data_IF_872413140166
#
_entry.id   IF_872413140166
#
_cell.length_a   1.000
_cell.length_b   1.000
_cell.length_c   1.000
_cell.angle_alpha   90.00
_cell.angle_beta   90.00
_cell.angle_gamma   90.00
#
_symmetry.space_group_name_H-M   'P 1'
#
loop_
_entity.id
_entity.type
_entity.pdbx_description
1 polymer ?
#
# COMPACT_ATOMS: atom_id res chain seq x y z
N UNK A 1 -9.97 32.51 -28.09
CA UNK A 1 -11.33 31.63 -27.47
C UNK A 1 -11.34 31.06 -26.08
N UNK A 2 -11.45 31.77 -24.75
CA UNK A 2 -11.67 31.02 -23.79
C UNK A 2 -12.48 30.25 -23.64
N UNK A 3 -12.94 29.37 -22.89
CA UNK A 3 -13.26 27.91 -22.27
C UNK A 3 -14.49 28.95 -21.37
N UNK A 4 -15.41 29.28 -21.73
CA UNK A 4 -17.12 29.55 -20.68
C UNK A 4 -17.12 29.00 -19.68
N UNK A 5 -16.19 29.51 -18.08
CA UNK A 5 -16.65 29.04 -16.98
C UNK A 5 -17.77 29.23 -16.95
N UNK A 6 -18.81 27.87 -16.99
CA UNK A 6 -20.29 27.67 -16.42
C UNK A 6 -20.20 27.77 -15.16
N UNK A 7 -21.48 28.95 -15.00
CA UNK A 7 -21.51 29.38 -13.71
C UNK A 7 -22.43 30.81 -13.22
N UNK A 8 -22.99 30.87 -12.80
CA UNK A 8 -24.10 32.14 -12.48
C UNK A 8 -23.48 32.86 -11.33
N UNK A 9 -23.30 34.44 -11.22
CA UNK A 9 -23.14 35.18 -10.60
C UNK A 9 -23.91 35.71 -10.26
N UNK A 10 -23.86 35.96 -8.16
CA UNK A 10 -25.14 36.46 -7.88
C UNK A 10 -23.82 38.00 -7.32
N UNK A 11 -25.00 38.78 -7.90
CA UNK A 11 -25.13 40.34 -7.79
C UNK A 11 -25.73 40.82 -6.64
N UNK A 12 -25.39 41.47 -5.28
CA UNK A 12 -25.59 41.78 -4.17
C UNK A 12 -25.64 43.36 -3.92
N UNK A 13 -25.93 44.05 -3.98
CA UNK A 13 -26.42 45.88 -4.10
C UNK A 13 -27.83 46.42 -3.87
N UNK A 14 -27.79 47.22 -2.61
CA UNK A 14 -28.81 47.82 -2.61
C UNK A 14 -29.43 49.01 -3.31
N UNK A 15 -28.43 49.60 -4.24
CA UNK A 15 -28.73 50.78 -5.21
C UNK A 15 -28.99 49.84 -6.41
N UNK A 16 -30.27 50.51 -6.60
CA UNK A 16 -30.73 49.90 -7.88
C UNK A 16 -30.33 49.93 -9.42
N UNK A 17 -29.25 51.32 -9.81
CA UNK A 17 -28.57 52.09 -10.49
C UNK A 17 -27.38 50.88 -10.56
N UNK A 18 -26.63 51.23 -10.12
CA UNK A 18 -24.99 50.24 -9.92
C UNK A 18 -25.34 49.04 -10.14
N UNK A 19 -26.24 48.23 -9.08
CA UNK A 19 -26.72 46.71 -9.93
C UNK A 19 -26.93 46.45 -10.96
N UNK A 20 -28.10 47.44 -11.96
CA UNK A 20 -28.24 47.33 -13.28
C UNK A 20 -27.06 47.54 -14.14
N UNK A 21 -26.35 48.63 -13.85
CA UNK A 21 -25.28 48.80 -14.89
C UNK A 21 -23.90 47.46 -14.57
N UNK A 22 -23.80 46.90 -13.56
CA UNK A 22 -23.13 45.54 -13.10
C UNK A 22 -23.26 44.46 -13.81
N UNK A 23 -24.73 44.22 -13.66
CA UNK A 23 -25.17 42.76 -14.63
C UNK A 23 -25.20 43.06 -15.72
N UNK A 24 -25.68 44.31 -16.60
CA UNK A 24 -25.38 44.39 -17.76
C UNK A 24 -24.04 44.26 -18.59
N UNK A 25 -22.69 45.27 -17.48
CA UNK A 25 -21.62 45.19 -18.13
C UNK A 25 -21.06 43.33 -18.22
N UNK A 26 -21.37 42.44 -16.98
CA UNK A 26 -20.96 41.07 -17.04
C UNK A 26 -21.42 40.36 -18.15
N UNK A 27 -23.28 40.38 -18.03
CA UNK A 27 -23.84 39.74 -18.89
C UNK A 27 -23.00 40.65 -20.64
N UNK A 28 -23.12 41.17 -20.76
CA UNK A 28 -22.11 41.71 -22.19
C UNK A 28 -21.24 40.87 -22.50
N UNK A 29 -19.97 40.28 -21.36
CA UNK A 29 -19.39 39.73 -21.42
C UNK A 29 -19.64 38.11 -21.49
N UNK A 30 -20.78 37.49 -21.54
CA UNK A 30 -21.07 36.48 -21.44
C UNK A 30 -21.23 35.60 -20.09
N UNK A 31 -21.30 36.08 -19.08
CA UNK A 31 -21.67 35.56 -17.73
C UNK A 31 -23.08 35.71 -17.36
N UNK A 32 -24.09 34.54 -16.80
CA UNK A 32 -24.58 34.76 -16.44
C UNK A 32 -25.45 35.39 -14.94
N UNK A 33 -25.89 35.99 -14.84
CA UNK A 33 -26.30 36.87 -13.52
C UNK A 33 -27.24 36.80 -12.73
N UNK A 34 -27.60 37.22 -11.49
CA UNK A 34 -28.46 37.05 -11.05
C UNK A 34 -28.70 37.97 -9.72
N UNK A 35 -29.48 39.19 -9.83
CA UNK A 35 -29.65 40.24 -8.99
C UNK A 35 -30.18 39.87 -7.47
N UNK A 36 -30.10 40.39 -6.30
CA UNK A 36 -30.41 40.77 -5.31
C UNK A 36 -30.08 42.40 -4.72
N UNK A 37 -31.11 43.02 -4.43
CA UNK A 37 -31.29 43.74 -3.23
C UNK A 37 -30.71 44.22 -2.13
N UNK A 38 -30.78 43.03 -0.91
CA UNK A 38 -30.59 42.99 -0.22
C UNK A 38 -29.55 41.56 0.40
N UNK A 39 -28.69 41.61 1.63
CA UNK A 39 -28.12 40.37 2.12
C UNK A 39 -29.28 39.37 2.87
N UNK A 40 -30.28 39.58 2.88
CA UNK A 40 -31.42 38.62 3.22
C UNK A 40 -31.78 38.02 2.25
N UNK A 41 -32.30 38.56 1.33
CA UNK A 41 -32.72 37.87 -0.13
C UNK A 41 -31.09 36.81 -0.85
N UNK A 42 -30.00 37.68 -0.61
CA UNK A 42 -28.70 36.91 -0.76
C UNK A 42 -28.67 35.16 0.12
N UNK A 43 -28.41 35.45 0.84
CA UNK A 43 -28.56 34.43 1.76
C UNK A 43 -29.72 33.43 1.42
N UNK A 44 -31.03 33.50 0.67
CA UNK A 44 -31.72 32.96 0.12
C UNK A 44 -31.16 32.14 -0.60
N UNK A 45 -31.04 33.14 -1.52
CA UNK A 45 -30.42 32.70 -3.08
C UNK A 45 -29.48 32.09 -3.58
N UNK A 46 -28.35 31.70 -2.44
CA UNK A 46 -27.14 31.27 -2.11
C UNK A 46 -27.54 29.54 -1.97
N UNK A 47 -28.42 29.45 -1.05
CA UNK A 47 -29.33 28.27 -0.72
C UNK A 47 -29.88 26.97 -1.85
N UNK A 48 -30.48 28.24 -2.64
CA UNK A 48 -31.40 27.56 -3.42
C UNK A 48 -30.62 27.05 -4.63
N UNK A 49 -29.73 28.05 -5.27
CA UNK A 49 -29.30 27.96 -6.62
C UNK A 49 -27.63 27.68 -6.93
N UNK A 50 -27.06 27.97 -5.21
CA UNK A 50 -25.28 27.83 -5.09
C UNK A 50 -24.62 28.86 -6.37
N UNK A 51 -24.37 29.84 -6.11
CA UNK A 51 -23.73 30.66 -7.37
C UNK A 51 -22.94 30.59 -7.83
N UNK A 52 -21.71 30.31 -8.50
CA UNK A 52 -20.67 29.96 -8.63
C UNK A 52 -19.61 31.59 -8.43
N UNK A 53 -20.10 32.65 -8.31
CA UNK A 53 -19.41 33.39 -7.37
C UNK A 53 -20.48 34.66 -7.09
N UNK A 54 -20.35 35.15 -5.53
CA UNK A 54 -20.96 36.29 -5.05
C UNK A 54 -20.24 37.37 -5.23
N UNK A 55 -20.95 38.69 -6.46
CA UNK A 55 -20.60 39.91 -6.00
C UNK A 55 -21.54 40.53 -4.69
N UNK A 56 -20.99 40.86 -4.12
CA UNK A 56 -21.19 41.82 -2.57
C UNK A 56 -20.55 42.78 -2.34
N UNK A 57 -21.71 43.98 -2.35
CA UNK A 57 -21.72 45.30 -1.61
C UNK A 57 -21.68 44.72 -0.59
N UNK A 58 -20.35 46.16 0.24
CA UNK A 58 -20.00 45.73 1.92
C UNK A 58 -21.09 46.83 2.36
N UNK A 59 -21.96 47.72 2.23
CA UNK A 59 -22.37 48.94 2.72
C UNK A 59 -23.72 48.30 2.25
N UNK A 60 -24.48 47.62 2.88
CA UNK A 60 -26.43 47.43 2.57
C UNK A 60 -27.24 47.46 3.44
N UNK A 61 -28.29 48.18 3.83
CA UNK A 61 -29.14 48.16 5.12
C UNK A 61 -29.53 46.86 5.45
N UNK A 62 -29.63 46.98 6.72
CA UNK A 62 -30.22 45.81 7.85
C UNK A 62 -29.19 44.41 8.07
N UNK A 63 -28.58 43.85 6.83
CA UNK A 63 -27.43 43.13 6.71
C UNK A 63 -26.29 43.47 5.95
N UNK A 64 -25.36 43.81 6.13
CA UNK A 64 -24.09 44.14 5.49
C UNK A 64 -23.37 43.13 4.80
N UNK A 65 -22.41 43.76 3.87
CA UNK A 65 -21.65 42.60 2.97
C UNK A 65 -20.91 41.65 3.91
N UNK A 66 -20.24 42.13 5.02
CA UNK A 66 -19.65 41.46 5.50
C UNK A 66 -20.36 40.46 6.89
N UNK A 67 -21.20 40.76 7.32
CA UNK A 67 -22.52 39.59 8.04
C UNK A 67 -22.67 38.56 7.08
N UNK A 68 -23.11 39.04 6.05
CA UNK A 68 -23.29 38.11 5.29
C UNK A 68 -22.38 36.95 4.57
N UNK A 69 -21.42 37.37 4.51
CA UNK A 69 -20.15 36.24 4.53
C UNK A 69 -20.00 35.59 5.52
N UNK A 70 -20.11 36.29 6.73
CA UNK A 70 -19.88 35.51 8.05
C UNK A 70 -20.94 34.40 8.23
N UNK A 71 -21.77 34.54 7.56
CA UNK A 71 -22.92 33.55 7.52
C UNK A 71 -22.95 32.53 6.62
N UNK A 72 -22.15 33.24 5.43
CA UNK A 72 -22.06 32.12 4.16
C UNK A 72 -20.93 31.44 5.03
N UNK A 73 -19.85 31.48 5.72
CA UNK A 73 -18.60 31.04 5.93
C UNK A 73 -18.91 29.62 7.03
N UNK A 74 -19.89 30.17 7.95
CA UNK A 74 -20.16 29.66 8.83
C UNK A 74 -21.22 28.15 8.38
N UNK A 75 -21.87 28.03 6.88
CA UNK A 75 -22.69 27.48 6.54
C UNK A 75 -22.13 25.84 6.80
N UNK A 76 -23.01 25.07 7.50
CA UNK A 76 -22.64 23.43 7.57
C UNK A 76 -22.40 22.48 5.91
N UNK A 77 -22.54 23.32 4.74
CA UNK A 77 -22.34 22.56 3.49
C UNK A 77 -21.48 23.35 2.37
N UNK A 78 -20.31 23.11 3.02
CA UNK A 78 -19.09 23.18 2.45
C UNK A 78 -19.43 23.81 0.70
N UNK A 79 -20.26 23.16 -0.05
CA UNK A 79 -20.66 23.79 -1.29
C UNK A 79 -21.13 25.19 -0.89
N UNK A 80 -21.85 25.84 -0.26
CA UNK A 80 -22.01 27.09 0.25
C UNK A 80 -21.01 27.72 0.86
N UNK A 81 -20.63 27.37 1.96
CA UNK A 81 -19.68 28.05 2.68
C UNK A 81 -18.18 28.41 1.74
N UNK A 82 -17.90 27.58 0.50
CA UNK A 82 -16.84 27.90 0.01
C UNK A 82 -17.10 28.59 -1.52
N UNK A 83 -18.68 29.26 -1.58
CA UNK A 83 -18.67 30.05 -2.95
C UNK A 83 -17.70 31.20 -2.73
N UNK A 84 -16.91 31.73 -3.64
CA UNK A 84 -16.30 32.42 -3.66
C UNK A 84 -16.92 33.95 -3.62
N UNK A 85 -16.17 34.78 -2.81
CA UNK A 85 -17.31 35.93 -2.85
C UNK A 85 -16.12 37.24 -2.67
N UNK A 86 -16.74 38.07 -3.87
CA UNK A 86 -16.08 39.10 -4.00
C UNK A 86 -16.39 40.55 -3.72
N UNK A 87 -16.04 41.36 -2.56
CA UNK A 87 -16.63 42.25 -2.17
C UNK A 87 -16.46 43.80 -2.67
N UNK A 88 -17.33 44.09 -2.94
CA UNK A 88 -17.55 45.71 -3.39
C UNK A 88 -17.79 46.98 -2.41
N UNK A 89 -16.74 47.52 -2.27
CA UNK A 89 -16.32 48.96 -1.46
C UNK A 89 -16.06 50.06 -1.86
N UNK A 90 -16.95 51.15 -1.62
CA UNK A 90 -16.87 52.88 -1.40
C UNK A 90 -15.40 53.25 -0.86
N UNK A 91 -15.39 52.26 0.48
CA UNK A 91 -13.93 53.37 0.78
C UNK A 91 -12.59 52.06 0.31
N UNK A 92 -11.70 53.32 -0.27
CA UNK A 92 -10.72 52.79 -0.97
C UNK A 92 -9.54 52.50 0.21
N UNK A 93 -9.47 52.35 1.84
CA UNK A 93 -8.23 53.04 1.98
C UNK A 93 -7.93 51.23 2.66
N UNK A 94 -6.82 51.13 3.20
CA UNK A 94 -6.31 49.52 3.70
C UNK A 94 -6.85 49.78 4.43
N UNK A 95 -7.36 50.40 5.86
CA UNK A 95 -8.59 49.62 6.76
C UNK A 95 -9.70 48.54 6.46
N UNK A 96 -9.88 49.23 4.94
CA UNK A 96 -11.40 48.90 4.61
C UNK A 96 -11.42 47.50 3.83
N UNK A 97 -9.99 47.17 2.97
CA UNK A 97 -9.77 46.19 2.43
C UNK A 97 -9.15 45.23 3.27
N UNK A 98 -8.69 45.08 5.07
CA UNK A 98 -8.35 44.53 5.77
C UNK A 98 -9.55 43.93 6.30
N UNK A 99 -10.56 44.53 6.60
CA UNK A 99 -12.36 44.44 7.28
C UNK A 99 -12.92 43.48 6.12
N UNK A 100 -12.80 43.87 4.45
CA UNK A 100 -13.05 42.78 3.80
C UNK A 100 -12.34 41.80 3.70
N UNK A 101 -11.28 41.02 4.06
CA UNK A 101 -10.40 40.17 4.25
C UNK A 101 -10.65 38.91 5.35
N UNK A 102 -10.83 40.14 6.73
CA UNK A 102 -11.44 39.49 7.93
C UNK A 102 -12.54 38.69 7.53
N UNK A 103 -13.43 39.78 7.12
CA UNK A 103 -14.75 39.12 6.69
C UNK A 103 -14.87 37.61 6.43
N UNK A 104 -13.44 37.06 5.73
CA UNK A 104 -13.73 36.15 4.75
C UNK A 104 -14.11 36.30 2.92
N UNK A 105 -13.91 37.90 2.62
CA UNK A 105 -14.05 38.14 1.41
C UNK A 105 -12.97 37.24 0.49
N UNK A 106 -12.75 36.48 -0.77
CA UNK A 106 -11.89 35.79 -1.39
C UNK A 106 -10.99 36.86 -2.06
N UNK A 107 -11.59 38.05 -2.63
CA UNK A 107 -11.11 39.58 -3.12
C UNK A 107 -11.92 40.40 -2.62
N UNK A 108 -11.74 41.59 -3.17
CA UNK A 108 -12.53 43.24 -3.20
C UNK A 108 -12.16 43.81 -4.26
N UNK A 109 -13.22 44.89 -4.89
CA UNK A 109 -12.79 45.92 -5.57
C UNK A 109 -13.55 47.22 -5.10
N UNK A 110 -13.12 48.40 -5.16
CA UNK A 110 -13.10 49.64 -4.85
C UNK A 110 -13.80 50.05 -5.71
N UNK A 111 -15.11 50.90 -5.61
CA UNK A 111 -15.56 51.81 -6.08
C UNK A 111 -15.76 53.09 -6.13
N UNK A 112 -15.48 53.73 -7.24
CA UNK A 112 -16.00 53.14 -8.61
C UNK A 112 -15.17 52.38 -9.29
N UNK A 113 -16.22 51.20 -9.94
CA UNK A 113 -15.72 49.63 -10.42
C UNK A 113 -14.65 49.97 -12.07
N UNK A 114 -13.20 48.99 -11.94
CA UNK A 114 -13.05 49.13 -12.93
C UNK A 114 -13.82 47.69 -13.59
N UNK A 115 -13.99 47.97 -14.73
CA UNK A 115 -14.68 46.43 -15.40
C UNK A 115 -13.58 45.41 -15.95
N UNK A 116 -12.76 46.03 -15.85
CA UNK A 116 -11.61 45.20 -16.89
C UNK A 116 -10.69 44.62 -15.47
N UNK A 117 -10.81 45.60 -14.28
CA UNK A 117 -10.16 44.48 -13.06
C UNK A 117 -11.32 43.46 -12.47
N UNK A 118 -12.16 44.21 -12.53
CA UNK A 118 -13.32 43.49 -11.66
C UNK A 118 -13.17 41.92 -12.76
N UNK A 119 -13.47 42.18 -14.05
CA UNK A 119 -13.51 40.92 -14.80
C UNK A 119 -12.09 39.97 -14.33
N UNK A 120 -10.70 40.36 -14.32
CA UNK A 120 -9.69 39.26 -14.20
C UNK A 120 -10.03 39.08 -12.57
N UNK A 121 -10.41 39.71 -11.79
CA UNK A 121 -10.87 38.65 -10.41
C UNK A 121 -12.27 37.68 -10.56
N UNK A 122 -13.07 38.13 -10.98
CA UNK A 122 -13.69 36.95 -11.11
C UNK A 122 -13.17 36.01 -11.70
N UNK A 123 -12.53 35.53 -13.04
CA UNK A 123 -11.76 34.64 -14.02
C UNK A 123 -11.08 34.00 -12.99
N UNK A 124 -10.25 34.83 -11.75
CA UNK A 124 -9.45 33.95 -10.94
C UNK A 124 -9.88 33.40 -9.81
N UNK A 125 -11.30 33.87 -9.41
CA UNK A 125 -11.76 33.14 -8.33
C UNK A 125 -12.91 32.14 -8.94
N UNK A 126 -13.33 32.15 -10.28
CA UNK A 126 -13.77 30.93 -11.21
C UNK A 126 -12.73 30.27 -11.57
N UNK A 127 -11.89 30.35 -11.36
CA UNK A 127 -10.93 29.06 -12.35
C UNK A 127 -10.16 28.94 -10.62
N UNK A 128 -10.08 29.02 -9.63
CA UNK A 128 -10.02 28.88 -8.30
C UNK A 128 -10.84 27.37 -7.40
N UNK A 129 -12.09 28.02 -7.74
CA UNK A 129 -13.37 27.40 -7.88
C UNK A 129 -12.92 25.96 -8.50
N UNK A 130 -13.06 25.93 -9.76
CA UNK A 130 -12.72 24.96 -10.60
C UNK A 130 -11.90 24.04 -9.96
N UNK A 131 -11.04 24.38 -9.87
CA UNK A 131 -9.32 23.61 -9.52
C UNK A 131 -9.61 22.69 -8.19
N UNK A 132 -10.19 23.64 -7.13
CA UNK A 132 -10.93 23.42 -5.93
C UNK A 132 -11.99 21.84 -6.37
N UNK A 133 -13.15 21.93 -6.45
CA UNK A 133 -13.55 21.38 -7.17
C UNK A 133 -13.15 19.42 -7.87
N UNK A 134 -12.31 20.33 -8.35
CA UNK A 134 -11.63 19.19 -9.87
C UNK A 134 -10.83 18.17 -8.95
N UNK A 135 -10.15 19.26 -8.05
CA UNK A 135 -9.19 18.21 -6.96
C UNK A 135 -10.11 17.03 -5.65
N UNK A 136 -10.76 17.64 -5.61
CA UNK A 136 -12.05 17.14 -4.63
C UNK A 136 -12.45 15.79 -5.17
N UNK A 137 -13.36 16.23 -6.57
CA UNK A 137 -13.87 14.81 -7.19
C UNK A 137 -12.75 13.89 -7.18
N UNK A 138 -11.09 14.42 -7.80
CA UNK A 138 -10.24 13.48 -7.70
C UNK A 138 -9.76 12.56 -6.29
N UNK A 139 -9.78 12.72 -5.32
CA UNK A 139 -9.89 12.79 -4.30
C UNK A 139 -10.79 11.99 -4.10
N UNK A 140 -12.00 11.99 -4.42
CA UNK A 140 -13.17 11.01 -4.08
C UNK A 140 -13.16 10.10 -4.64
N UNK A 141 -12.79 10.11 -6.09
CA UNK A 141 -12.64 9.14 -6.91
C UNK A 141 -11.27 7.87 -6.29
N UNK A 142 -10.19 8.59 -5.87
CA UNK A 142 -9.55 7.87 -5.56
C UNK A 142 -9.07 7.23 -4.23
N UNK A 143 -9.77 7.57 -3.32
CA UNK A 143 -10.70 6.94 -1.89
C UNK A 143 -11.52 6.32 -2.62
N UNK A 144 -11.96 6.16 -3.44
CA UNK A 144 -13.14 4.85 -4.25
C UNK A 144 -12.00 3.82 -4.27
N UNK A 145 -11.50 4.11 -5.40
CA UNK A 145 -10.55 2.75 -6.16
C UNK A 145 -9.68 2.18 -5.32
N UNK A 146 -9.15 2.56 -3.93
CA UNK A 146 -8.16 2.75 -3.02
C UNK A 146 -9.13 2.04 -2.34
N UNK A 147 -10.10 2.00 -1.41
CA UNK A 147 -11.36 0.70 -0.90
C UNK A 147 -11.31 -0.18 -1.84
N UNK A 148 -11.91 -0.15 -3.19
CA UNK A 148 -11.84 -1.51 -4.29
C UNK A 148 -10.62 -2.06 -4.15
N UNK A 149 -9.60 -1.89 -4.61
CA UNK A 149 -8.27 -2.48 -4.46
C UNK A 149 -7.99 -3.10 -3.09
N UNK A 150 -8.10 -2.35 -1.88
CA UNK A 150 -7.89 -3.38 -0.73
C UNK A 150 -8.84 -4.27 -0.08
N UNK A 151 -9.99 -4.43 -0.65
CA UNK A 151 -11.38 -5.21 -0.42
C UNK A 151 -10.21 -6.71 -1.59
N UNK A 152 -10.12 -6.18 -2.86
CA UNK A 152 -9.87 -7.44 -3.66
C UNK A 152 -8.31 -7.86 -3.10
N UNK A 153 -7.62 -7.29 -2.70
CA UNK A 153 -6.01 -7.48 -1.82
C UNK A 153 -6.39 -8.40 -0.76
N UNK A 154 -7.72 -7.82 0.09
CA UNK A 154 -8.30 -9.00 1.56
C UNK A 154 -8.49 -9.82 0.94
N UNK A 155 -9.43 -9.93 0.15
CA UNK A 155 -9.73 -11.41 -0.56
C UNK A 155 -8.84 -12.56 -1.29
N UNK A 156 -8.06 -11.77 -1.71
CA UNK A 156 -6.76 -12.64 -2.48
C UNK A 156 -5.69 -13.10 -0.93
N UNK A 157 -5.95 -12.30 0.03
CA UNK A 157 -5.21 -12.67 1.18
C UNK A 157 -5.57 -13.61 1.95
N UNK A 158 -6.92 -13.66 1.79
CA UNK A 158 -7.66 -15.12 2.36
C UNK A 158 -7.83 -16.31 1.66
N UNK A 159 -7.67 -16.33 -0.08
CA UNK A 159 -6.89 -17.68 -0.62
C UNK A 159 -5.37 -17.70 -0.40
N UNK A 160 -4.47 -17.04 -0.47
CA UNK A 160 -3.12 -16.98 -0.17
C UNK A 160 -2.67 -18.04 1.32
N UNK A 161 -3.72 -17.52 2.53
CA UNK A 161 -3.57 -18.21 3.18
C UNK A 161 -4.04 -18.97 3.96
N UNK A 162 -4.82 -19.39 3.07
CA UNK A 162 -5.93 -20.76 2.69
C UNK A 162 -4.59 -22.06 2.14
N UNK A 163 -3.95 -21.55 1.65
CA UNK A 163 -2.92 -22.38 0.67
C UNK A 163 -1.39 -22.65 1.53
N UNK A 164 -1.14 -21.71 2.80
CA UNK A 164 -0.83 -21.72 3.70
C UNK A 164 -0.65 -22.87 4.93
N UNK A 165 0.39 -23.76 4.95
CA UNK A 165 -0.10 -24.77 5.90
C UNK A 165 -0.30 -24.14 7.55
N UNK A 166 -1.56 -24.71 7.92
CA UNK A 166 -2.48 -23.71 9.20
C UNK A 166 -1.39 -24.44 10.20
N UNK A 167 -0.88 -25.76 10.58
CA UNK A 167 -0.17 -26.23 11.75
C UNK A 167 1.06 -27.31 11.26
N UNK A 168 2.03 -26.93 11.83
CA UNK A 168 2.94 -27.77 12.01
C UNK A 168 2.38 -29.19 11.64
N UNK A 169 3.45 -30.28 11.13
CA UNK A 169 3.25 -31.67 10.96
C UNK A 169 3.70 -32.66 12.85
N UNK A 170 2.89 -32.97 12.96
CA UNK A 170 3.26 -33.75 14.13
C UNK A 170 4.40 -35.38 13.91
N UNK A 171 5.42 -34.87 13.96
CA UNK A 171 6.03 -35.95 14.21
C UNK A 171 7.17 -36.24 15.75
N UNK A 172 6.86 -37.63 16.01
CA UNK A 172 7.51 -38.24 16.99
C UNK A 172 9.28 -37.41 17.05
N UNK A 173 9.78 -37.18 18.44
CA UNK A 173 10.56 -36.89 18.77
C UNK A 173 11.15 -35.74 17.76
N UNK A 174 10.56 -35.00 16.98
CA UNK A 174 10.97 -33.76 16.19
C UNK A 174 9.76 -32.61 16.89
N UNK A 175 10.49 -31.34 16.55
CA UNK A 175 9.92 -30.00 16.98
C UNK A 175 9.64 -28.79 15.59
N UNK A 176 8.48 -28.89 15.43
CA UNK A 176 8.80 -27.79 14.11
C UNK A 176 7.74 -26.52 14.23
N UNK A 177 8.61 -25.53 14.37
CA UNK A 177 7.56 -23.72 14.24
C UNK A 177 7.74 -23.10 12.82
N UNK A 178 6.70 -22.41 12.26
CA UNK A 178 7.16 -21.75 11.30
C UNK A 178 6.85 -20.53 11.84
N UNK A 179 6.86 -19.61 10.76
CA UNK A 179 6.42 -18.05 10.88
C UNK A 179 6.43 -17.08 9.43
N UNK A 180 5.43 -16.78 9.25
CA UNK A 180 5.14 -15.75 8.18
C UNK A 180 4.34 -14.43 8.14
N UNK A 181 5.40 -13.54 7.38
CA UNK A 181 4.49 -12.54 7.30
C UNK A 181 5.24 -11.60 6.03
N UNK A 182 3.80 -11.26 5.30
CA UNK A 182 3.57 -10.43 4.04
C UNK A 182 3.91 -9.14 4.55
N UNK A 183 4.89 -8.49 3.47
CA UNK A 183 4.58 -6.84 3.27
C UNK A 183 3.41 -6.58 2.93
N UNK A 184 2.86 -6.36 2.15
CA UNK A 184 1.78 -6.56 1.68
C UNK A 184 0.41 -7.11 2.17
N UNK A 185 -0.46 -7.04 1.74
CA UNK A 185 -1.90 -8.22 1.94
C UNK A 185 -1.44 -9.28 1.69
N UNK A 186 -0.45 -10.15 0.33
CA UNK A 186 -0.59 -10.92 0.01
C UNK A 186 1.14 -10.92 -0.48
N UNK A 187 1.94 -11.94 -0.26
CA UNK A 187 3.72 -12.28 -0.58
C UNK A 187 4.27 -13.03 -1.54
N UNK A 188 4.86 -12.56 -1.93
CA UNK A 188 6.11 -13.69 -2.86
C UNK A 188 6.31 -15.37 -2.14
N UNK A 189 6.56 -15.34 -0.75
CA UNK A 189 6.74 -16.44 0.06
C UNK A 189 5.82 -17.09 -0.14
N UNK A 190 6.15 -18.46 0.07
CA UNK A 190 5.68 -19.72 0.29
C UNK A 190 6.19 -20.31 0.34
N UNK A 191 5.68 -21.84 1.46
CA UNK A 191 5.85 -22.46 2.35
C UNK A 191 5.29 -23.62 2.36
N UNK A 192 5.84 -25.00 2.81
CA UNK A 192 5.11 -25.80 3.15
C UNK A 192 5.93 -27.50 3.39
N UNK A 193 4.84 -28.17 3.82
CA UNK A 193 5.78 -30.07 4.11
C UNK A 193 4.25 -30.72 3.41
N UNK A 194 5.26 -31.75 3.32
CA UNK A 194 4.20 -32.57 3.07
C UNK A 194 4.70 -34.61 2.89
N UNK A 195 4.00 -35.36 3.43
CA UNK A 195 4.33 -36.93 3.63
C UNK A 195 5.05 -37.63 2.09
N UNK A 196 6.30 -38.02 2.12
CA UNK A 196 6.45 -38.41 0.48
C UNK A 196 5.66 -40.16 0.69
N UNK A 197 5.67 -41.11 -0.21
CA UNK A 197 5.11 -42.29 0.01
C UNK A 197 6.45 -43.20 1.06
N UNK A 198 7.42 -42.73 0.51
CA UNK A 198 8.14 -43.77 1.37
C UNK A 198 8.36 -43.21 3.18
N UNK A 199 7.41 -42.56 3.19
CA UNK A 199 7.57 -42.11 4.73
C UNK A 199 8.50 -40.88 5.21
N UNK A 200 9.37 -40.30 4.03
CA UNK A 200 9.79 -39.45 4.59
C UNK A 200 9.15 -37.53 4.34
N UNK A 201 9.43 -36.62 4.95
CA UNK A 201 8.75 -35.69 5.30
C UNK A 201 9.54 -34.46 4.46
N UNK A 202 8.86 -33.86 3.36
CA UNK A 202 9.14 -33.17 2.18
C UNK A 202 9.18 -31.81 2.82
N UNK A 203 9.76 -30.73 3.84
CA UNK A 203 9.80 -29.27 3.80
C UNK A 203 10.36 -28.99 2.76
N UNK A 204 9.67 -27.61 2.69
CA UNK A 204 10.07 -26.49 1.60
C UNK A 204 9.71 -25.45 1.48
N UNK A 205 10.63 -24.15 1.16
CA UNK A 205 10.39 -23.34 0.78
C UNK A 205 10.85 -22.08 -0.57
N UNK A 206 9.86 -21.36 -0.73
CA UNK A 206 9.94 -20.84 -2.25
C UNK A 206 9.95 -18.92 -2.05
N UNK A 207 10.46 -18.23 -2.99
CA UNK A 207 10.31 -16.63 -2.88
C UNK A 207 10.07 -16.43 -4.64
N UNK A 208 9.17 -15.93 -5.15
CA UNK A 208 8.90 -15.83 -6.46
C UNK A 208 9.07 -14.35 -6.61
N UNK A 209 9.81 -13.88 -7.80
CA UNK A 209 10.17 -12.69 -8.38
C UNK A 209 8.98 -11.57 -8.21
N UNK A 210 9.15 -10.67 -7.37
CA UNK A 210 8.49 -9.38 -7.15
C UNK A 210 8.27 -9.01 -6.20
N UNK A 211 7.06 -8.57 -5.98
CA UNK A 211 5.87 -8.54 -4.80
C UNK A 211 4.21 -8.37 -4.89
N UNK A 212 3.42 -8.76 -3.85
CA UNK A 212 2.08 -8.07 -4.28
C UNK A 212 1.47 -8.90 -5.29
N UNK A 213 -0.16 -8.83 -5.43
CA UNK A 213 -0.68 -9.40 -6.56
C UNK A 213 -0.25 -10.44 -7.56
N UNK A 214 0.90 -9.81 -8.20
CA UNK A 214 1.40 -11.14 -9.35
C UNK A 214 2.09 -12.49 -8.71
N UNK A 215 2.98 -11.63 -7.69
CA UNK A 215 3.62 -12.66 -6.88
C UNK A 215 2.78 -13.60 -5.94
N UNK A 216 2.09 -13.02 -5.29
CA UNK A 216 0.62 -14.13 -5.04
C UNK A 216 -0.06 -14.91 -5.97
N UNK A 217 0.00 -14.58 -7.20
CA UNK A 217 -0.32 -15.80 -7.94
C UNK A 217 0.94 -16.67 -8.32
N UNK A 218 2.13 -16.65 -8.76
CA UNK A 218 2.98 -17.19 -8.98
C UNK A 218 3.17 -18.22 -7.67
N UNK A 219 3.09 -17.71 -6.36
CA UNK A 219 3.20 -18.26 -5.26
C UNK A 219 2.02 -19.86 -4.87
N UNK A 220 0.86 -19.06 -5.42
CA UNK A 220 -0.33 -20.19 -5.68
C UNK A 220 0.01 -21.11 -6.27
N UNK A 221 0.47 -21.05 -7.68
CA UNK A 221 0.75 -21.61 -8.85
C UNK A 221 2.19 -23.12 -8.12
N UNK A 222 2.74 -22.11 -7.38
CA UNK A 222 4.14 -23.23 -6.94
C UNK A 222 3.57 -23.93 -6.05
N UNK A 223 2.70 -23.45 -4.66
CA UNK A 223 1.85 -24.10 -3.70
C UNK A 223 1.42 -25.76 -4.40
N UNK A 224 1.19 -25.53 -5.92
CA UNK A 224 0.45 -26.90 -6.46
C UNK A 224 1.32 -27.56 -7.09
N UNK A 225 2.20 -27.37 -8.05
CA UNK A 225 3.31 -27.80 -8.63
C UNK A 225 4.16 -28.56 -7.36
N UNK A 226 4.70 -27.86 -6.38
CA UNK A 226 5.05 -28.90 -5.23
C UNK A 226 4.42 -29.83 -4.64
N UNK A 227 2.99 -29.18 -5.18
CA UNK A 227 1.94 -30.85 -4.14
C UNK A 227 1.70 -31.74 -4.82
N UNK A 228 1.71 -31.85 -6.31
CA UNK A 228 1.32 -32.56 -6.98
C UNK A 228 2.73 -33.15 -7.32
N UNK A 229 3.84 -32.62 -7.09
CA UNK A 229 4.90 -33.42 -7.87
C UNK A 229 5.85 -34.09 -7.09
N UNK A 230 5.73 -33.51 -5.10
CA UNK A 230 5.58 -34.33 -4.32
C UNK A 230 4.94 -35.70 -4.00
N UNK A 231 3.80 -35.77 -4.68
CA UNK A 231 3.20 -37.08 -4.81
C UNK A 231 3.70 -38.33 -6.19
N UNK A 232 4.16 -37.92 -6.96
CA UNK A 232 4.68 -38.51 -8.06
C UNK A 232 6.42 -38.95 -7.78
N UNK A 233 7.01 -38.03 -6.82
CA UNK A 233 8.65 -38.32 -6.48
C UNK A 233 8.68 -38.14 -5.09
N UNK A 234 9.76 -39.17 -5.14
CA UNK A 234 10.07 -39.14 -3.27
C UNK A 234 11.14 -38.70 -3.30
N UNK A 235 12.28 -37.91 -4.60
CA UNK A 235 13.57 -37.77 -4.32
C UNK A 235 13.72 -36.06 -4.47
N UNK A 236 13.34 -35.31 -3.65
CA UNK A 236 14.02 -33.39 -3.62
C UNK A 236 14.60 -33.25 -5.41
N UNK A 237 15.58 -33.56 -5.80
CA UNK A 237 16.06 -33.81 -7.35
C UNK A 237 14.63 -33.85 -8.47
N UNK A 238 13.79 -35.03 -8.17
CA UNK A 238 13.45 -35.41 -9.11
C UNK A 238 12.06 -34.58 -8.99
N UNK A 239 11.62 -34.06 -7.98
CA UNK A 239 10.48 -33.02 -7.25
C UNK A 239 11.24 -31.55 -7.84
N UNK A 240 12.18 -30.66 -7.96
CA UNK A 240 12.87 -29.93 -7.71
C UNK A 240 12.65 -29.93 -9.51
N UNK A 241 12.91 -30.82 -10.55
CA UNK A 241 13.21 -30.88 -12.00
C UNK A 241 11.63 -30.45 -12.31
N UNK A 242 11.16 -31.65 -11.72
CA UNK A 242 9.56 -31.46 -11.96
C UNK A 242 8.89 -29.80 -12.14
N UNK A 243 8.97 -29.32 -10.78
CA UNK A 243 8.66 -28.11 -10.77
C UNK A 243 9.62 -27.17 -11.83
N UNK A 244 10.25 -27.48 -11.82
CA UNK A 244 11.29 -26.28 -12.76
C UNK A 244 10.85 -26.62 -14.07
N UNK A 245 10.42 -27.46 -14.61
CA UNK A 245 9.82 -27.49 -15.97
C UNK A 245 8.73 -27.26 -16.33
N UNK A 246 7.59 -28.05 -15.37
CA UNK A 246 6.19 -26.99 -15.36
C UNK A 246 6.42 -25.81 -15.48
N UNK A 247 6.80 -25.29 -14.18
CA UNK A 247 6.65 -23.66 -13.75
C UNK A 247 7.45 -22.94 -15.24
N UNK A 248 8.20 -23.34 -15.81
CA UNK A 248 8.84 -22.78 -16.74
C UNK A 248 7.82 -23.15 -17.95
N UNK A 249 7.55 -24.13 -18.37
CA UNK A 249 6.45 -24.29 -19.67
C UNK A 249 5.17 -23.52 -19.20
N UNK A 250 4.47 -23.00 -18.23
CA UNK A 250 3.69 -21.83 -17.90
C UNK A 250 4.02 -20.80 -18.19
N UNK A 251 4.98 -20.42 -17.41
CA UNK A 251 5.61 -18.86 -17.73
C UNK A 251 6.69 -18.38 -18.18
N UNK A 252 7.20 -19.62 -19.09
CA UNK A 252 8.38 -19.24 -20.08
C UNK A 252 9.43 -19.20 -19.23
N UNK A 253 10.35 -18.21 -19.60
CA UNK A 253 11.64 -17.56 -19.18
C UNK A 253 11.56 -16.12 -18.26
N UNK A 254 10.09 -15.72 -18.27
CA UNK A 254 10.40 -14.16 -17.93
C UNK A 254 9.66 -14.34 -16.49
N UNK A 255 9.90 -15.28 -15.38
CA UNK A 255 9.34 -15.46 -14.32
C UNK A 255 10.28 -16.57 -13.82
N UNK A 256 11.11 -16.45 -12.72
CA UNK A 256 11.64 -17.44 -11.95
C UNK A 256 11.31 -17.26 -10.24
N UNK A 257 11.93 -18.41 -9.57
CA UNK A 257 11.02 -18.36 -8.29
C UNK A 257 12.50 -19.22 -7.19
N UNK A 258 13.46 -18.91 -6.49
CA UNK A 258 13.87 -19.19 -6.04
C UNK A 258 13.44 -20.10 -4.69
N UNK A 259 13.85 -21.55 -4.43
CA UNK A 259 13.21 -22.76 -4.01
C UNK A 259 14.12 -23.72 -2.72
N UNK A 260 14.27 -23.86 -1.88
CA UNK A 260 14.83 -24.73 -1.02
C UNK A 260 13.73 -25.72 -0.69
N UNK A 261 14.48 -27.04 -0.65
CA UNK A 261 13.96 -28.30 -0.11
C UNK A 261 14.51 -29.29 0.70
N UNK A 262 14.05 -29.98 1.72
CA UNK A 262 14.63 -30.52 2.85
C UNK A 262 13.91 -31.65 2.43
N UNK A 263 14.54 -33.37 2.34
CA UNK A 263 13.40 -34.60 2.46
C UNK A 263 14.25 -35.18 3.94
N UNK A 264 13.51 -35.26 4.72
CA UNK A 264 13.91 -35.44 5.91
C UNK A 264 13.44 -37.18 5.76
N UNK A 265 13.89 -37.96 6.66
CA UNK A 265 13.89 -39.26 7.24
C UNK A 265 13.43 -39.07 8.88
N UNK A 266 12.09 -38.92 9.56
CA UNK A 266 12.35 -38.98 11.07
C UNK A 266 12.36 -39.76 11.86
N UNK A 267 12.59 -41.08 10.96
CA UNK A 267 12.94 -42.11 12.22
C UNK A 267 14.81 -42.45 12.34
N UNK A 268 15.30 -42.17 10.89
CA UNK A 268 17.12 -41.96 11.21
C UNK A 268 17.41 -40.49 11.56
N UNK A 269 16.75 -39.49 11.20
CA UNK A 269 17.08 -38.24 11.25
C UNK A 269 17.65 -37.89 9.73
N UNK A 270 18.40 -39.06 8.68
CA UNK A 270 19.10 -38.37 7.82
C UNK A 270 18.00 -37.43 6.84
N UNK A 271 18.27 -36.42 6.33
CA UNK A 271 18.06 -35.68 5.66
C UNK A 271 18.68 -35.16 4.22
N UNK A 272 18.10 -34.63 3.16
CA UNK A 272 18.90 -35.18 1.79
C UNK A 272 17.72 -33.53 1.20
N UNK A 273 18.77 -32.39 0.98
CA UNK A 273 19.07 -30.96 0.61
C UNK A 273 19.10 -30.63 -0.71
N UNK A 274 18.25 -30.33 -1.54
CA UNK A 274 18.56 -29.21 -2.94
C UNK A 274 17.65 -28.13 -2.67
N UNK A 275 18.45 -26.82 -2.97
CA UNK A 275 18.56 -25.77 -3.14
C UNK A 275 18.76 -25.55 -4.50
N UNK A 276 17.95 -23.98 -4.85
CA UNK A 276 18.03 -23.30 -6.29
C UNK A 276 17.29 -22.12 -6.00
N UNK A 277 18.77 -20.92 -6.14
CA UNK A 277 19.01 -19.33 -6.19
C UNK A 277 18.43 -19.19 -4.81
N UNK A 278 18.12 -19.97 -3.77
CA UNK A 278 17.57 -19.80 -2.54
C UNK A 278 18.45 -19.55 -1.60
N UNK A 279 18.47 -18.16 -0.33
CA UNK A 279 18.91 -18.71 0.89
C UNK A 279 19.71 -20.17 1.31
N UNK A 280 21.22 -20.04 1.63
CA UNK A 280 21.41 -20.98 2.17
C UNK A 280 20.70 -21.50 3.36
N UNK A 281 20.79 -23.44 3.43
CA UNK A 281 20.12 -23.77 4.53
C UNK A 281 21.03 -23.81 5.77
N UNK A 282 20.33 -23.43 6.47
CA UNK A 282 21.26 -23.17 7.82
C UNK A 282 21.24 -24.37 9.07
N UNK A 283 21.90 -25.33 9.33
CA UNK A 283 22.17 -26.22 10.16
C UNK A 283 22.68 -26.05 11.30
N UNK A 284 21.90 -25.62 12.58
CA UNK A 284 22.17 -26.15 14.02
C UNK A 284 22.63 -27.37 14.46
N UNK A 285 24.12 -27.49 14.91
CA UNK A 285 24.28 -28.87 16.08
C UNK A 285 24.18 -28.82 17.29
N UNK A 286 23.99 -29.74 18.21
CA UNK A 286 24.31 -29.96 19.25
C UNK A 286 25.49 -29.48 20.58
N UNK A 287 26.68 -29.29 19.73
CA UNK A 287 27.63 -29.42 20.21
C UNK A 287 27.41 -27.02 20.06
N UNK A 288 26.88 -26.68 19.47
CA UNK A 288 26.40 -24.97 19.23
C UNK A 288 27.18 -24.94 17.66
N UNK A 289 27.77 -25.34 17.33
CA UNK A 289 27.75 -24.95 15.97
C UNK A 289 27.22 -25.42 14.52
N UNK A 290 27.73 -24.41 13.63
CA UNK A 290 26.27 -23.97 12.51
C UNK A 290 27.19 -24.57 11.87
N UNK A 291 26.06 -24.90 10.74
CA UNK A 291 27.11 -25.40 8.97
C UNK A 291 25.86 -24.65 8.04
N UNK A 292 26.23 -24.01 7.12
CA UNK A 292 25.49 -23.71 5.89
C UNK A 292 25.32 -24.37 4.58
N UNK A 293 24.44 -24.84 3.90
CA UNK A 293 24.39 -25.14 2.57
C UNK A 293 23.94 -25.05 1.63
N UNK A 294 25.05 -24.32 0.46
CA UNK A 294 24.35 -23.48 -0.51
C UNK A 294 23.19 -23.98 -1.73
N UNK A 295 22.37 -22.98 -1.98
CA UNK A 295 21.77 -23.38 -3.31
C UNK A 295 23.06 -23.10 -3.95
N UNK A 296 22.81 -24.30 -5.26
CA UNK A 296 23.80 -24.41 -6.15
C UNK A 296 23.43 -24.48 -7.60
N UNK A 297 22.14 -24.96 -7.91
CA UNK A 297 21.20 -24.35 -8.85
C UNK A 297 21.07 -23.44 -8.92
N UNK A 298 20.39 -22.72 -10.31
CA UNK A 298 20.24 -21.95 -10.51
C UNK A 298 18.45 -21.25 -10.01
N UNK A 299 17.72 -20.49 -9.82
CA UNK A 299 16.12 -20.39 -9.35
C UNK A 299 15.21 -21.42 -10.54
N UNK A 300 14.36 -21.52 -10.05
CA UNK A 300 13.66 -22.73 -10.96
C UNK A 300 12.95 -21.72 -11.95
N UNK A 301 12.60 -21.95 -13.23
CA UNK A 301 11.66 -22.09 -14.07
C UNK A 301 12.92 -20.66 -15.15
N UNK A 302 14.24 -20.59 -14.61
CA UNK A 302 15.01 -19.40 -15.35
C UNK A 302 15.64 -20.49 -16.80
N UNK A 303 16.12 -21.64 -16.38
CA UNK A 303 16.70 -22.35 -17.18
C UNK A 303 16.19 -23.68 -17.56
N UNK A 304 16.16 -24.14 -18.64
CA UNK A 304 15.31 -25.62 -19.22
C UNK A 304 15.77 -26.65 -18.80
N UNK A 305 17.05 -26.83 -18.54
CA UNK A 305 17.94 -27.90 -18.14
C UNK A 305 18.53 -27.59 -17.12
N UNK A 306 17.82 -27.73 -16.11
CA UNK A 306 18.78 -27.27 -14.78
C UNK A 306 19.20 -28.57 -14.11
N UNK A 307 20.48 -28.58 -13.27
CA UNK A 307 21.06 -29.25 -12.81
C UNK A 307 21.03 -29.41 -11.35
N UNK A 308 20.23 -29.95 -10.70
CA UNK A 308 20.09 -30.13 -9.21
C UNK A 308 21.09 -31.12 -8.62
N UNK A 309 21.91 -30.58 -7.76
CA UNK A 309 22.33 -31.63 -6.71
C UNK A 309 22.06 -31.83 -5.17
N UNK A 310 22.17 -33.50 -4.77
CA UNK A 310 21.68 -33.34 -3.32
C UNK A 310 22.81 -33.21 -2.45
N UNK A 311 22.63 -32.95 -1.27
CA UNK A 311 23.26 -32.67 -0.43
C UNK A 311 22.59 -33.75 1.09
N UNK A 312 23.53 -34.65 1.14
CA UNK A 312 23.22 -35.46 2.31
C UNK A 312 23.52 -34.71 3.99
N UNK A 313 22.49 -35.14 4.84
CA UNK A 313 23.08 -34.81 6.16
C UNK A 313 22.38 -35.18 7.31
N UNK A 314 22.94 -35.73 8.58
CA UNK A 314 22.53 -36.26 9.48
C UNK A 314 22.19 -36.00 9.93
N UNK A 315 20.87 -35.64 10.91
CA UNK A 315 20.89 -34.98 12.50
C UNK A 315 20.13 -35.81 13.26
N UNK A 316 21.14 -35.43 14.07
CA UNK A 316 21.24 -36.10 15.52
C UNK A 316 20.78 -35.71 16.56
N UNK A 317 20.03 -36.35 17.84
CA UNK A 317 19.05 -35.27 18.79
C UNK A 317 19.65 -34.25 19.33
N UNK A 318 19.10 -33.20 19.22
CA UNK A 318 19.16 -31.42 19.44
C UNK A 318 20.04 -31.20 18.22
N UNK A 319 20.12 -31.54 17.08
CA UNK A 319 20.21 -30.75 15.80
C UNK A 319 18.88 -30.24 15.30
N UNK A 320 19.06 -29.14 14.59
CA UNK A 320 17.92 -28.91 13.54
C UNK A 320 18.44 -28.07 12.14
N UNK A 321 17.43 -27.30 11.37
CA UNK A 321 17.64 -26.61 10.93
C UNK A 321 16.70 -25.59 10.85
N UNK A 322 16.94 -24.60 9.93
CA UNK A 322 16.30 -23.23 9.41
C UNK A 322 16.31 -23.37 7.54
N UNK A 323 14.89 -22.95 7.52
CA UNK A 323 14.83 -22.59 6.24
C UNK A 323 14.57 -20.88 5.83
N UNK A 324 14.98 -20.24 5.13
CA UNK A 324 14.12 -18.73 5.40
C UNK A 324 14.15 -17.92 4.13
N UNK A 325 13.50 -17.11 3.81
CA UNK A 325 13.60 -15.80 2.74
C UNK A 325 14.78 -14.92 3.15
N UNK A 326 15.15 -14.36 2.18
CA UNK A 326 15.74 -13.00 2.01
C UNK A 326 15.33 -12.17 3.27
N UNK A 327 13.67 -11.68 2.97
CA UNK A 327 13.20 -11.16 4.07
C UNK A 327 13.23 -10.84 5.46
N UNK A 328 13.84 -11.74 6.26
CA UNK A 328 14.60 -12.21 7.38
C UNK A 328 15.79 -11.14 7.61
N UNK A 329 16.69 -11.12 6.98
CA UNK A 329 17.92 -9.91 7.06
C UNK A 329 18.01 -9.27 6.04
N UNK A 330 16.90 -9.04 4.80
CA UNK A 330 16.72 -7.83 4.26
C UNK A 330 16.60 -6.38 5.16
N UNK A 331 17.48 -5.38 4.85
CA UNK A 331 17.49 -3.76 5.90
C UNK A 331 16.77 -2.91 4.87
N UNK A 332 15.86 -1.94 5.06
CA UNK A 332 16.02 -0.81 4.26
C UNK A 332 17.12 -0.35 4.10
N UNK A 333 17.08 0.29 2.84
CA UNK A 333 18.48 1.09 2.37
C UNK A 333 18.85 2.39 3.31
N UNK A 334 19.82 2.22 4.53
CA UNK A 334 20.20 3.55 4.97
C UNK A 334 20.83 2.66 6.81
N UNK A 335 20.36 1.85 7.00
CA UNK A 335 20.68 1.52 7.84
C UNK A 335 22.29 0.35 7.70
N UNK A 336 22.93 0.59 8.89
CA UNK A 336 24.62 0.15 8.82
C UNK A 336 24.40 -1.31 9.31
N UNK A 337 23.50 -2.06 9.96
CA UNK A 337 24.04 -3.40 10.80
C UNK A 337 23.32 -4.16 9.34
N UNK A 338 23.84 -4.61 8.99
CA UNK A 338 23.92 -5.69 7.34
C UNK A 338 24.21 -6.77 7.89
N UNK A 339 22.65 -7.51 8.67
CA UNK A 339 22.68 -9.46 8.85
C UNK A 339 22.71 -9.99 7.83
N UNK A 340 23.78 -10.79 7.92
CA UNK A 340 24.15 -12.08 7.09
C UNK A 340 24.16 -12.96 7.35
N UNK A 341 24.09 -14.33 6.60
CA UNK A 341 23.36 -16.38 6.47
C UNK A 341 24.62 -16.06 7.90
N UNK A 342 25.86 -15.98 7.93
CA UNK A 342 26.62 -15.88 8.60
C UNK A 342 26.65 -15.82 10.50
N UNK A 343 25.78 -14.00 10.27
CA UNK A 343 25.45 -13.82 11.46
C UNK A 343 23.88 -14.86 12.47
N UNK A 344 23.02 -15.07 11.05
CA UNK A 344 22.34 -15.94 11.09
C UNK A 344 22.69 -17.27 11.87
N UNK A 345 23.52 -17.97 11.36
CA UNK A 345 23.98 -19.03 11.68
C UNK A 345 24.69 -18.94 13.30
N UNK A 346 24.87 -18.15 13.61
CA UNK A 346 25.45 -18.28 15.07
C UNK A 346 24.46 -17.75 16.18
N UNK A 347 22.82 -17.14 15.38
CA UNK A 347 22.26 -16.73 15.90
C UNK A 347 21.43 -18.30 16.51
N UNK A 348 21.57 -19.43 15.48
CA UNK A 348 20.90 -20.32 15.51
C UNK A 348 21.76 -21.47 17.16
N UNK A 349 20.95 -20.60 18.45
CA UNK A 349 21.38 -21.49 19.61
C UNK A 349 20.84 -22.97 20.16
N UNK A 350 21.50 -23.51 20.29
CA UNK A 350 20.95 -24.83 19.96
C UNK A 350 20.30 -25.11 22.06
N UNK A 351 20.70 -24.13 22.59
CA UNK A 351 20.47 -23.85 24.17
C UNK A 351 18.44 -23.36 24.06
N UNK A 352 17.85 -23.24 22.79
CA UNK A 352 16.73 -22.80 23.24
C UNK A 352 16.11 -23.74 23.30
N UNK A 353 14.93 -23.98 23.90
CA UNK A 353 13.76 -24.62 25.04
C UNK A 353 12.91 -25.52 24.13
N UNK A 354 12.95 -24.33 22.62
CA UNK A 354 11.96 -25.24 21.92
C UNK A 354 11.87 -24.93 20.32
N UNK A 355 11.92 -25.15 19.54
CA UNK A 355 11.69 -24.48 18.28
C UNK A 355 11.13 -23.01 17.76
N UNK A 356 9.80 -23.31 18.38
CA UNK A 356 9.47 -22.15 18.39
C UNK A 356 9.70 -20.85 19.30
N UNK A 357 10.59 -21.36 20.62
CA UNK A 357 11.26 -19.99 21.33
C UNK A 357 12.58 -20.12 20.28
N UNK A 358 13.49 -20.33 19.56
CA UNK A 358 13.87 -20.12 19.01
C UNK A 358 13.80 -19.13 17.95
N UNK A 359 12.77 -20.01 17.12
CA UNK A 359 12.33 -18.78 16.45
C UNK A 359 11.90 -17.45 16.28
N UNK A 360 10.84 -17.24 17.61
CA UNK A 360 10.80 -15.96 18.50
C UNK A 360 12.23 -15.24 18.40
N UNK A 361 13.44 -15.79 19.23
CA UNK A 361 14.81 -15.22 19.63
C UNK A 361 15.11 -14.23 17.81
N UNK A 362 14.88 -15.33 17.38
CA UNK A 362 15.46 -15.08 16.00
C UNK A 362 14.51 -13.71 15.35
N UNK A 363 13.75 -13.83 15.50
CA UNK A 363 12.49 -12.75 15.27
C UNK A 363 12.87 -11.37 15.69
N UNK A 364 12.65 -11.67 17.04
CA UNK A 364 13.14 -10.04 17.47
C UNK A 364 14.58 -9.80 17.61
N UNK A 365 15.48 -10.74 17.21
CA UNK A 365 16.58 -10.21 17.19
C UNK A 365 16.67 -9.61 15.89
N UNK A 366 16.28 -10.10 14.51
CA UNK A 366 15.78 -9.42 13.07
C UNK A 366 14.97 -8.33 12.94
N UNK A 367 13.81 -8.17 13.90
CA UNK A 367 13.36 -6.96 14.23
C UNK A 367 14.28 -5.53 14.41
N UNK A 368 14.54 -5.13 13.32
CA UNK A 368 14.68 -3.72 13.28
C UNK A 368 13.56 -3.09 15.10
N UNK A 369 14.38 -2.09 16.14
CA UNK A 369 14.03 -1.61 17.38
C UNK A 369 12.81 -0.61 17.04
N UNK A 370 12.13 -0.52 15.76
CA UNK A 370 11.37 0.32 15.48
C UNK A 370 10.15 -0.52 14.83
N UNK A 371 9.06 -0.80 16.01
CA UNK A 371 8.02 -1.85 15.49
C UNK A 371 6.89 -1.05 14.85
N UNK A 372 7.17 -0.54 14.00
CA UNK A 372 6.45 0.46 12.87
C UNK A 372 6.85 0.97 11.66
N UNK A 373 8.55 0.32 11.11
CA UNK A 373 8.37 0.14 9.52
C UNK A 373 8.08 -0.92 9.12
N UNK A 374 7.51 -0.99 7.77
CA UNK A 374 7.12 -1.72 7.01
C UNK A 374 8.17 -2.60 6.41
N UNK A 375 8.28 -3.69 6.68
CA UNK A 375 9.83 -4.55 5.95
C UNK A 375 9.62 -4.34 4.84
N UNK A 376 11.09 -4.36 3.97
CA UNK A 376 11.13 -4.24 2.74
C UNK A 376 11.15 -5.06 1.81
N UNK A 377 10.98 -6.77 2.39
CA UNK A 377 10.14 -8.22 1.90
C UNK A 377 9.57 -8.88 2.69
N UNK A 378 9.06 -9.92 2.68
CA UNK A 378 8.63 -10.96 2.60
C UNK A 378 9.17 -11.54 3.69
N UNK A 379 8.62 -11.74 4.76
CA UNK A 379 9.47 -12.93 6.23
C UNK A 379 8.90 -14.11 6.02
N UNK A 380 9.77 -14.97 5.29
CA UNK A 380 9.27 -17.12 6.14
C UNK A 380 10.46 -17.25 6.46
N UNK A 381 9.84 -17.92 7.54
CA UNK A 381 10.36 -18.86 8.18
C UNK A 381 10.48 -20.06 8.74
N UNK A 382 11.20 -21.58 8.59
CA UNK A 382 10.70 -22.67 8.95
C UNK A 382 12.25 -22.99 9.61
N UNK A 383 11.84 -23.43 11.41
CA UNK A 383 12.75 -24.15 12.16
C UNK A 383 12.26 -25.64 12.04
N UNK A 384 12.96 -26.58 12.31
CA UNK A 384 12.70 -28.44 12.01
C UNK A 384 13.95 -28.39 13.48
N UNK A 385 13.95 -28.90 14.34
CA UNK A 385 14.58 -29.51 15.68
C UNK A 385 14.12 -30.88 15.83
N UNK A 386 15.82 -31.97 16.25
CA UNK A 386 15.34 -33.41 16.37
C UNK A 386 15.34 -33.43 18.15
N UNK A 387 14.08 -33.50 18.66
CA UNK A 387 14.43 -34.08 20.20
C UNK A 387 15.58 -34.41 20.79
N UNK A 388 16.44 -34.33 21.81
CA UNK A 388 16.98 -34.95 22.54
C UNK A 388 17.21 -35.98 22.89
#
# INVERSE_FOLDING_TARGET
MTKKLDGQILVVDDDAGSRRILVRTLSSTGYDCRESDSGIEALKLVQQEQPSLLLLDFDMPVLNGAEVLKRLRSDSNPAVAQIPAIMLTGHGGEESEVLCLEAGADDFVTKPINAAVLRARIETQLRLRSMRRQLQQQNDELEEWRRNLERDLAAARLTQQSLIPQKPPRLPGWQVADYYRPVIQVGGDIYGWLRVRDGRILFWIADATGHGASAALLTALAKLLFHHGGAEHNAPTALMKAVNNDFRSIFGARSFMTAMCVALDPGTGRASVVGAGHPPLLISRQDGTSESIPSVAPPLGLLEHAQFSETIVDLTGGDGFLLYSDGLFRVPRGEQRRLTPQRLAKMLDSTAPSAEALLRRLLNQTASDHDNQIKPDDVTAVVVRRAA
#
